data_IF_712223625343
#
_entry.id   IF_712223625343
#
_cell.length_a   1.000
_cell.length_b   1.000
_cell.length_c   1.000
_cell.angle_alpha   90.00
_cell.angle_beta   90.00
_cell.angle_gamma   90.00
#
_symmetry.space_group_name_H-M   'P 1'
#
loop_
_entity.id
_entity.type
_entity.pdbx_description
1 polymer ?
#
# COMPACT_ATOMS: atom_id res chain seq x y z
N UNK A 1 -24.42 -2.80 1.22
CA UNK A 1 -22.61 -3.14 0.55
C UNK A 1 -22.98 -3.16 -1.09
N UNK A 2 -22.62 -2.35 -1.86
CA UNK A 2 -22.79 -1.30 -3.47
C UNK A 2 -22.49 -2.85 -4.27
N UNK A 3 -23.30 -3.05 -5.03
CA UNK A 3 -22.44 -3.84 -6.26
C UNK A 3 -21.27 -3.56 -7.48
N UNK A 4 -21.32 -2.21 -6.92
CA UNK A 4 -20.08 -1.52 -7.29
C UNK A 4 -19.00 -2.36 -6.68
N UNK A 5 -18.84 -2.84 -5.86
CA UNK A 5 -17.92 -3.39 -4.70
C UNK A 5 -17.19 -4.22 -5.67
N UNK A 6 -18.23 -5.67 -5.82
CA UNK A 6 -17.86 -6.97 -6.33
C UNK A 6 -17.52 -7.09 -8.55
N UNK A 7 -18.01 -5.70 -8.88
CA UNK A 7 -17.45 -5.53 -9.93
C UNK A 7 -15.63 -5.60 -10.40
N UNK A 8 -15.17 -4.36 -8.92
CA UNK A 8 -13.79 -4.32 -8.77
C UNK A 8 -13.11 -5.86 -8.64
N UNK A 9 -13.77 -6.51 -8.02
CA UNK A 9 -12.72 -7.88 -7.68
C UNK A 9 -12.48 -8.57 -8.89
N UNK A 10 -13.64 -8.14 -9.90
CA UNK A 10 -13.30 -9.17 -11.20
C UNK A 10 -11.99 -9.20 -12.48
N UNK A 11 -11.32 -7.91 -11.55
CA UNK A 11 -10.38 -7.23 -13.22
C UNK A 11 -9.15 -7.65 -12.27
N UNK A 12 -7.96 -7.90 -13.12
CA UNK A 12 -6.63 -8.54 -13.08
C UNK A 12 -5.84 -7.65 -11.87
N UNK A 13 -6.15 -8.52 -10.50
CA UNK A 13 -5.06 -7.62 -9.76
C UNK A 13 -3.65 -7.46 -9.66
N UNK A 14 -3.35 -6.16 -9.86
CA UNK A 14 -1.98 -5.41 -10.74
C UNK A 14 -0.74 -6.13 -9.78
N UNK A 15 0.11 -6.47 -11.02
CA UNK A 15 1.36 -7.17 -10.31
C UNK A 15 2.54 -6.25 -9.98
N UNK A 16 3.57 -6.54 -9.11
CA UNK A 16 4.26 -6.19 -7.94
C UNK A 16 5.41 -5.23 -8.93
N UNK A 17 5.87 -6.42 -10.65
CA UNK A 17 6.41 -5.48 -11.52
C UNK A 17 6.10 -3.92 -11.63
N UNK A 18 4.68 -3.80 -11.71
CA UNK A 18 3.88 -2.37 -12.21
C UNK A 18 4.61 -1.08 -11.43
N UNK A 19 5.06 -1.70 -10.19
CA UNK A 19 5.73 -0.65 -9.06
C UNK A 19 6.88 -0.49 -9.84
N UNK A 20 8.00 -0.84 -10.53
CA UNK A 20 9.29 -0.54 -11.03
C UNK A 20 9.12 0.55 -11.40
N UNK A 21 9.66 1.48 -11.05
CA UNK A 21 10.22 2.80 -11.27
C UNK A 21 9.34 4.20 -10.77
N UNK A 22 8.45 3.59 -10.21
CA UNK A 22 7.21 4.22 -9.76
C UNK A 22 7.41 4.29 -7.97
N UNK A 23 8.07 3.43 -7.47
CA UNK A 23 8.34 3.23 -6.06
C UNK A 23 10.12 3.73 -5.88
N UNK A 24 10.40 3.56 -5.03
CA UNK A 24 12.28 3.55 -4.69
C UNK A 24 12.68 2.10 -4.71
N UNK A 25 13.94 1.51 -5.27
CA UNK A 25 14.14 0.99 -5.90
C UNK A 25 14.28 -0.23 -4.69
N UNK A 26 14.41 0.18 -3.70
CA UNK A 26 14.97 -0.24 -2.42
C UNK A 26 13.81 -0.54 -1.55
N UNK A 27 12.43 -0.59 -1.66
CA UNK A 27 11.29 -0.55 -1.72
C UNK A 27 10.71 -1.59 -2.80
N UNK A 28 11.15 -1.49 -3.76
CA UNK A 28 10.28 -2.65 -4.62
C UNK A 28 11.41 -4.16 -4.62
N UNK A 29 12.44 -3.60 -4.10
CA UNK A 29 13.21 -4.97 -4.05
C UNK A 29 12.63 -6.00 -2.37
N UNK A 30 12.87 -5.34 -1.72
CA UNK A 30 12.05 -5.39 -0.59
C UNK A 30 10.66 -6.26 -0.48
N UNK A 31 9.71 -5.72 -1.18
CA UNK A 31 8.65 -5.95 -1.42
C UNK A 31 8.42 -7.48 -2.40
N UNK A 32 8.67 -7.26 -3.66
CA UNK A 32 9.15 -8.01 -5.05
C UNK A 32 9.52 -9.65 -3.86
N UNK A 33 10.36 -9.88 -2.78
CA UNK A 33 10.20 -10.96 -1.99
C UNK A 33 9.33 -11.16 -0.73
N UNK A 34 8.66 -10.90 -0.84
CA UNK A 34 7.34 -10.78 -0.60
C UNK A 34 6.36 -10.86 -0.76
N UNK A 35 5.82 -10.50 -2.12
CA UNK A 35 4.73 -10.06 -2.35
C UNK A 35 4.62 -10.58 -3.79
N UNK A 36 4.20 -11.56 -4.72
CA UNK A 36 3.81 -11.30 -6.28
C UNK A 36 2.41 -10.11 -7.26
N UNK A 37 1.70 -10.28 -6.15
CA UNK A 37 0.42 -9.89 -6.50
C UNK A 37 0.08 -8.94 -5.75
N UNK A 38 -0.47 -7.29 -5.52
CA UNK A 38 -1.36 -6.44 -5.37
C UNK A 38 -2.56 -7.32 -4.52
N UNK A 39 -3.07 -7.10 -3.31
CA UNK A 39 -4.72 -7.10 -3.46
C UNK A 39 -5.37 -5.80 -3.58
N UNK A 40 -7.04 -6.61 -3.69
CA UNK A 40 -7.72 -4.88 -4.59
C UNK A 40 -7.49 -3.64 -3.70
N UNK A 41 -7.30 -4.03 -2.22
CA UNK A 41 -7.43 -2.61 -1.48
C UNK A 41 -5.93 -1.95 -1.60
N UNK A 42 -4.73 -2.21 -1.89
CA UNK A 42 -3.65 -2.28 -2.13
C UNK A 42 -3.63 -1.44 -3.62
N UNK A 43 -4.21 -2.27 -4.68
CA UNK A 43 -4.21 -1.69 -5.87
C UNK A 43 -4.95 -0.39 -5.93
N UNK A 44 -5.97 0.04 -5.46
CA UNK A 44 -7.07 0.88 -5.17
C UNK A 44 -6.14 1.85 -4.40
N UNK A 45 -5.53 2.13 -3.57
CA UNK A 45 -4.79 2.99 -2.87
C UNK A 45 -3.78 3.37 -3.55
N UNK A 46 -2.66 2.51 -4.71
CA UNK A 46 -2.22 2.98 -5.61
C UNK A 46 -2.78 4.36 -6.51
N UNK A 47 -3.83 3.77 -6.87
CA UNK A 47 -4.75 4.48 -7.94
C UNK A 47 -5.22 6.06 -7.42
N UNK A 48 -5.85 5.84 -6.27
CA UNK A 48 -6.49 6.70 -5.43
C UNK A 48 -5.24 8.10 -5.16
N UNK A 49 -3.44 7.61 -5.29
CA UNK A 49 -2.53 8.56 -5.13
C UNK A 49 -2.00 8.35 -4.08
N UNK A 50 -1.72 7.48 -4.12
CA UNK A 50 -0.95 6.83 -2.68
C UNK A 50 0.68 7.45 -2.88
N UNK A 51 1.32 7.07 -4.24
CA UNK A 51 2.11 7.86 -4.11
C UNK A 51 2.84 8.81 -4.65
N UNK A 52 1.62 9.57 -5.26
CA UNK A 52 1.75 11.37 -5.23
C UNK A 52 1.56 12.00 -3.60
N UNK A 53 1.20 10.99 -2.58
CA UNK A 53 1.37 11.29 -1.11
C UNK A 53 -0.20 12.05 -0.61
N UNK A 54 -0.74 11.84 -1.33
CA UNK A 54 -2.57 12.18 -1.49
C UNK A 54 -2.98 11.75 -0.23
N UNK A 55 -3.81 12.27 0.93
CA UNK A 55 -4.52 11.74 2.03
C UNK A 55 -5.50 10.65 2.02
N UNK A 56 -5.06 9.36 2.48
CA UNK A 56 -6.16 8.31 1.28
C UNK A 56 -6.91 7.58 3.37
N UNK A 57 -8.22 7.59 3.59
CA UNK A 57 -8.53 6.55 4.33
C UNK A 57 -8.83 5.65 4.09
N UNK A 58 -8.12 4.22 4.04
CA UNK A 58 -8.37 2.83 3.76
C UNK A 58 -9.10 2.05 4.90
N UNK A 59 -10.46 2.03 4.32
CA UNK A 59 -11.50 0.66 5.18
C UNK A 59 -11.41 -0.54 4.28
N UNK A 60 -10.28 -1.75 4.83
CA UNK A 60 -10.67 -2.85 4.48
C UNK A 60 -10.47 -3.76 5.83
N UNK A 61 -10.89 -5.33 5.20
CA UNK A 61 -10.68 -6.43 6.47
C UNK A 61 -9.16 -6.41 6.66
N UNK A 62 -9.47 -6.78 8.01
CA UNK A 62 -8.35 -7.47 8.76
C UNK A 62 -7.72 -8.77 7.82
N UNK A 63 -6.30 -8.92 7.65
CA UNK A 63 -5.15 -9.51 6.98
C UNK A 63 -5.30 -9.62 5.46
N UNK A 64 -5.94 -8.01 5.24
CA UNK A 64 -6.11 -7.65 3.36
C UNK A 64 -5.00 -7.04 2.58
N UNK A 65 -3.65 -6.89 4.05
CA UNK A 65 -2.62 -5.92 3.63
C UNK A 65 -2.91 -4.61 3.64
N UNK A 66 -3.25 -4.42 4.85
CA UNK A 66 -2.90 -2.64 4.55
C UNK A 66 -2.10 -2.25 5.25
N UNK A 67 -1.22 -3.20 6.18
CA UNK A 67 0.27 -2.87 6.96
C UNK A 67 1.12 -2.56 5.13
N UNK A 68 0.99 -3.30 4.28
CA UNK A 68 1.71 -2.92 2.92
C UNK A 68 1.84 -1.68 2.49
N UNK A 69 0.20 -1.07 2.51
CA UNK A 69 -0.43 0.07 2.13
C UNK A 69 0.59 1.69 2.76
N UNK A 70 0.46 1.28 4.25
CA UNK A 70 1.16 2.12 5.30
C UNK A 70 2.44 2.22 5.11
N UNK A 71 3.37 0.87 4.81
CA UNK A 71 4.66 0.96 4.49
C UNK A 71 5.24 1.45 2.90
N UNK A 72 4.48 1.52 1.78
CA UNK A 72 5.01 2.05 1.10
C UNK A 72 4.49 3.59 1.08
N UNK A 73 3.31 3.76 1.83
CA UNK A 73 3.19 5.27 1.95
C UNK A 73 4.35 5.91 2.77
N UNK A 74 4.59 5.79 3.84
CA UNK A 74 6.04 5.78 4.99
C UNK A 74 6.79 5.71 3.97
N UNK A 75 7.50 4.71 3.36
CA UNK A 75 8.94 4.81 2.40
C UNK A 75 8.87 5.54 2.03
N UNK A 76 8.17 5.72 0.78
CA UNK A 76 8.06 6.45 -0.38
C UNK A 76 8.38 7.58 -0.47
N UNK A 77 7.15 8.46 1.03
CA UNK A 77 7.26 9.81 1.11
C UNK A 77 9.06 10.01 1.87
N UNK A 78 9.45 9.07 3.05
CA UNK A 78 10.34 9.56 3.23
C UNK A 78 11.74 9.68 2.44
N UNK A 79 11.74 8.68 1.41
CA UNK A 79 13.00 8.66 0.55
C UNK A 79 12.75 9.59 -0.83
N UNK A 80 12.05 10.02 -1.07
CA UNK A 80 11.34 11.12 -1.80
C UNK A 80 11.55 12.43 -1.19
N UNK A 81 11.07 12.61 -0.08
CA UNK A 81 10.49 14.20 0.14
C UNK A 81 11.55 14.21 1.37
N UNK A 82 12.77 13.39 1.86
CA UNK A 82 13.74 13.75 2.85
C UNK A 82 12.82 14.34 3.71
N UNK A 83 12.14 13.15 5.37
CA UNK A 83 11.33 13.36 5.75
C UNK A 83 11.08 12.53 7.21
N UNK A 84 10.74 12.66 8.13
CA UNK A 84 9.98 11.72 8.96
C UNK A 84 8.26 10.87 8.76
N UNK A 85 8.24 10.27 9.31
CA UNK A 85 7.04 9.40 9.03
C UNK A 85 6.63 8.72 10.46
N UNK A 86 5.24 8.40 11.04
CA UNK A 86 5.16 7.97 11.96
C UNK A 86 4.03 6.96 11.80
N UNK A 87 3.93 5.89 12.36
CA UNK A 87 2.91 4.53 12.19
C UNK A 87 2.64 4.38 13.61
N UNK A 88 1.35 5.18 13.77
CA UNK A 88 0.52 5.12 15.08
C UNK A 88 -0.30 3.81 15.33
N UNK A 89 0.23 2.91 16.13
CA UNK A 89 -0.81 1.58 16.36
C UNK A 89 -1.98 2.01 17.95
N UNK A 90 -2.60 0.60 18.04
CA UNK A 90 -3.59 1.26 18.73
C UNK A 90 -3.12 0.63 20.25
N UNK A 91 -1.90 -0.42 20.54
CA UNK A 91 -1.72 -0.81 21.20
C UNK A 91 0.02 -1.04 21.36
N UNK A 92 0.30 -0.70 22.73
CA UNK A 92 1.91 -0.77 23.14
C UNK A 92 2.21 -2.38 22.53
N UNK A 93 1.77 -3.36 22.52
CA UNK A 93 1.77 -4.55 22.35
C UNK A 93 2.19 -5.34 21.11
N UNK A 94 1.49 -4.53 20.03
CA UNK A 94 1.96 -4.20 18.72
C UNK A 94 3.13 -3.59 17.93
N UNK A 95 3.67 -2.63 19.21
CA UNK A 95 4.80 -1.93 18.81
C UNK A 95 6.19 -2.59 19.28
N UNK A 96 6.85 -3.45 19.12
CA UNK A 96 7.94 -3.93 19.84
C UNK A 96 9.10 -4.16 18.72
#
# INVERSE_FOLDING_TARGET
MSKRFISQISKRNMNIEELKGKIPNEIFESLSLRIKKLTPPQELAIKKGLLEGKNLVVSSPTASGKTIIAEIALLNNIIRKKGKGVYVAPMRALVR
#
